data_IF_720542933263
#
_entry.id   IF_720542933263
#
_cell.length_a   1.000
_cell.length_b   1.000
_cell.length_c   1.000
_cell.angle_alpha   90.00
_cell.angle_beta   90.00
_cell.angle_gamma   90.00
#
_symmetry.space_group_name_H-M   'P 1'
#
loop_
_entity.id
_entity.type
_entity.pdbx_description
1 polymer ?
#
# COMPACT_ATOMS: atom_id res chain seq x y z
N UNK A 1 1.29 12.41 -21.39
CA UNK A 1 -0.11 11.41 -21.58
C UNK A 1 -0.42 12.80 -20.88
N UNK A 2 -0.56 12.67 -19.57
CA UNK A 2 -0.76 14.34 -18.53
C UNK A 2 -0.76 15.30 -18.61
N UNK A 3 0.53 15.92 -18.61
CA UNK A 3 0.81 17.09 -18.84
C UNK A 3 0.28 18.47 -19.10
N UNK A 4 -0.49 18.15 -20.63
CA UNK A 4 -1.39 19.12 -21.10
C UNK A 4 -2.61 19.40 -20.14
N UNK A 5 -2.99 20.63 -19.75
CA UNK A 5 -4.28 20.72 -19.31
C UNK A 5 -5.46 20.88 -19.94
N UNK A 6 -6.45 19.83 -19.66
CA UNK A 6 -7.69 19.60 -20.99
C UNK A 6 -6.92 18.82 -21.86
N UNK A 7 -5.82 18.39 -21.82
CA UNK A 7 -5.11 17.86 -22.63
C UNK A 7 -6.24 16.09 -22.69
N UNK A 8 -6.11 14.79 -24.00
CA UNK A 8 -6.95 14.18 -23.82
C UNK A 8 -6.47 13.11 -22.53
N UNK A 9 -5.59 13.05 -22.32
CA UNK A 9 -5.23 12.11 -21.01
C UNK A 9 -5.78 12.90 -19.80
N UNK A 10 -6.09 14.24 -19.53
CA UNK A 10 -6.42 14.63 -18.46
C UNK A 10 -7.98 13.92 -18.69
N UNK A 11 -8.94 14.50 -19.93
CA UNK A 11 -10.08 14.06 -20.14
C UNK A 11 -10.56 12.60 -19.76
N UNK A 12 -9.81 11.69 -20.40
CA UNK A 12 -9.63 10.11 -20.12
C UNK A 12 -10.11 9.48 -18.91
N UNK A 13 -8.74 10.44 -17.93
CA UNK A 13 -8.73 10.27 -16.35
C UNK A 13 -10.13 11.02 -15.83
N UNK A 14 -10.53 11.71 -16.40
CA UNK A 14 -11.78 12.63 -15.76
C UNK A 14 -12.86 11.35 -15.99
N UNK A 15 -12.76 10.99 -17.13
CA UNK A 15 -14.22 10.13 -17.85
C UNK A 15 -14.41 8.70 -16.95
N UNK A 16 -13.18 8.29 -16.90
CA UNK A 16 -12.97 6.78 -15.78
C UNK A 16 -13.18 7.13 -14.14
N UNK A 17 -12.94 8.54 -13.62
CA UNK A 17 -13.10 8.47 -12.77
C UNK A 17 -14.59 8.78 -11.94
N UNK A 18 -15.23 9.88 -12.95
CA UNK A 18 -16.74 9.85 -12.91
C UNK A 18 -17.38 8.71 -13.36
N UNK A 19 -17.14 7.63 -14.08
CA UNK A 19 -17.81 6.59 -14.36
C UNK A 19 -17.67 5.79 -13.10
N UNK A 20 -16.74 5.58 -12.42
CA UNK A 20 -16.25 4.81 -11.54
C UNK A 20 -17.56 5.02 -10.42
N UNK A 21 -17.31 7.03 -9.93
CA UNK A 21 -18.07 7.13 -8.87
C UNK A 21 -19.42 6.90 -9.47
N UNK A 22 -20.16 6.96 -10.54
CA UNK A 22 -21.51 6.74 -10.80
C UNK A 22 -21.82 5.25 -10.48
N UNK A 23 -20.65 4.37 -10.92
CA UNK A 23 -20.77 2.87 -10.80
C UNK A 23 -20.92 2.52 -9.15
N UNK A 24 -19.79 2.97 -8.71
CA UNK A 24 -19.84 2.57 -7.31
C UNK A 24 -20.16 3.93 -6.18
N UNK A 25 -21.43 4.41 -6.16
CA UNK A 25 -22.04 5.31 -5.15
C UNK A 25 -21.27 5.33 -3.99
N UNK A 26 -21.75 4.25 -3.48
CA UNK A 26 -21.30 4.20 -1.66
C UNK A 26 -19.66 4.39 -1.53
N UNK A 27 -19.14 4.19 -2.32
CA UNK A 27 -17.60 4.76 -2.30
C UNK A 27 -17.09 5.74 -2.36
N UNK A 28 -17.63 6.00 -3.66
CA UNK A 28 -17.85 7.18 -4.54
C UNK A 28 -15.90 7.61 -5.07
N UNK A 29 -15.47 8.98 -5.16
CA UNK A 29 -13.95 9.20 -5.74
C UNK A 29 -13.51 9.61 -4.30
N UNK A 30 -12.02 8.56 -4.49
CA UNK A 30 -11.37 8.75 -3.42
C UNK A 30 -9.81 9.21 -3.89
N UNK A 31 -9.42 9.84 -3.84
CA UNK A 31 -7.81 10.62 -4.47
C UNK A 31 -7.03 9.71 -4.90
N UNK A 32 -7.23 8.56 -3.92
CA UNK A 32 -5.78 7.36 -4.61
C UNK A 32 -6.37 6.61 -5.89
N UNK A 33 -7.51 6.82 -6.25
CA UNK A 33 -8.03 6.21 -7.29
C UNK A 33 -7.44 6.81 -8.56
N UNK A 34 -7.12 8.25 -8.94
CA UNK A 34 -6.52 8.65 -10.39
C UNK A 34 -5.08 7.89 -10.34
N UNK A 35 -4.51 8.05 -9.10
CA UNK A 35 -2.81 7.66 -9.35
C UNK A 35 -2.91 6.13 -10.29
N UNK A 36 -4.25 5.01 -10.39
CA UNK A 36 -4.19 3.68 -10.84
C UNK A 36 -4.97 3.78 -11.87
N UNK A 37 -5.92 4.53 -12.22
CA UNK A 37 -6.01 5.01 -13.45
C UNK A 37 -5.52 5.55 -14.24
N UNK A 38 -4.39 6.21 -13.74
CA UNK A 38 -2.94 7.11 -15.11
C UNK A 38 -2.49 6.19 -15.07
N UNK A 39 -1.91 4.77 -14.54
CA UNK A 39 -1.33 3.88 -14.77
C UNK A 39 -1.64 2.71 -15.30
N UNK A 40 -3.34 2.92 -15.33
CA UNK A 40 -3.88 1.62 -16.26
C UNK A 40 -3.86 2.62 -18.21
N UNK A 41 -4.42 3.51 -18.01
CA UNK A 41 -4.76 4.29 -18.88
C UNK A 41 -3.62 4.77 -20.52
N UNK A 42 -1.94 4.36 -19.38
CA UNK A 42 -0.92 4.24 -20.09
C UNK A 42 -0.94 3.46 -21.01
N UNK A 43 -1.63 2.24 -20.72
CA UNK A 43 -1.48 0.94 -20.85
C UNK A 43 -2.46 0.18 -21.93
N UNK A 44 -3.70 0.86 -21.60
CA UNK A 44 -5.09 0.46 -22.49
C UNK A 44 -6.14 1.30 -22.83
N UNK A 45 -7.14 1.41 -23.43
CA UNK A 45 -8.06 2.03 -23.90
C UNK A 45 -8.89 2.99 -22.57
N UNK A 46 -9.64 3.59 -23.05
CA UNK A 46 -10.54 3.97 -21.46
C UNK A 46 -11.28 3.40 -21.18
N UNK A 47 -12.12 2.66 -21.70
CA UNK A 47 -13.33 1.66 -21.28
C UNK A 47 -12.27 0.53 -20.51
N UNK A 48 -11.15 -0.02 -21.30
CA UNK A 48 -10.57 -1.27 -20.59
C UNK A 48 -10.14 -0.20 -19.42
N UNK A 49 -9.78 0.46 -18.81
CA UNK A 49 -9.02 0.88 -18.02
C UNK A 49 -10.16 0.99 -16.65
N UNK A 50 -11.31 1.60 -16.88
CA UNK A 50 -12.23 1.36 -16.14
C UNK A 50 -12.97 -0.16 -15.65
N UNK A 51 -12.84 -0.59 -16.91
CA UNK A 51 -13.37 -2.76 -16.15
C UNK A 51 -11.80 -2.79 -15.50
N UNK A 52 -10.87 -2.55 -15.46
CA UNK A 52 -9.23 -3.04 -15.33
C UNK A 52 -9.34 -2.49 -13.61
N UNK A 53 -10.00 -1.36 -13.64
CA UNK A 53 -10.15 -0.47 -12.04
C UNK A 53 -10.96 -1.43 -11.52
N UNK A 54 -12.44 -1.63 -11.68
CA UNK A 54 -13.75 -2.23 -11.44
C UNK A 54 -12.54 -3.70 -10.84
N UNK A 55 -12.22 -4.58 -11.50
CA UNK A 55 -11.75 -5.70 -11.20
C UNK A 55 -10.67 -5.09 -10.28
N UNK A 56 -10.22 -4.43 -10.57
CA UNK A 56 -9.02 -4.27 -9.09
C UNK A 56 -9.39 -4.02 -7.59
N UNK A 57 -10.85 -3.23 -8.05
CA UNK A 57 -11.17 -2.86 -6.54
C UNK A 57 -12.16 -3.81 -5.95
N UNK A 58 -12.74 -4.23 -6.81
CA UNK A 58 -13.66 -5.61 -6.33
C UNK A 58 -13.12 -6.84 -5.80
N UNK A 59 -11.72 -7.15 -6.84
CA UNK A 59 -11.02 -8.47 -5.95
C UNK A 59 -10.15 -8.56 -5.12
N UNK A 60 -9.13 -7.44 -5.49
CA UNK A 60 -8.34 -7.26 -4.66
C UNK A 60 -8.08 -6.16 -3.55
N UNK A 61 -8.96 -5.30 -3.70
CA UNK A 61 -8.73 -3.74 -2.80
C UNK A 61 -10.29 -3.32 -2.09
N UNK A 62 -10.93 -4.78 -2.04
CA UNK A 62 -12.62 -4.55 -1.84
C UNK A 62 -12.27 -3.94 -0.39
N UNK A 63 -13.14 -2.67 -0.11
CA UNK A 63 -13.03 -1.95 1.23
C UNK A 63 -12.05 -1.34 1.42
N UNK A 64 -10.74 -1.20 0.68
CA UNK A 64 -9.72 -0.19 0.97
C UNK A 64 -9.97 0.97 0.91
N UNK A 65 -11.02 1.94 0.25
CA UNK A 65 -11.66 3.27 -0.11
C UNK A 65 -12.52 4.01 0.55
N UNK A 66 -13.12 3.11 1.23
CA UNK A 66 -14.29 3.12 2.38
C UNK A 66 -13.97 4.33 3.15
N UNK A 67 -14.94 4.90 3.75
CA UNK A 67 -14.42 6.36 4.60
C UNK A 67 -13.79 6.09 5.99
N UNK A 68 -14.00 5.03 6.79
CA UNK A 68 -13.22 4.28 7.98
C UNK A 68 -11.43 4.23 7.65
N UNK A 69 -10.68 3.69 6.15
CA UNK A 69 -10.05 3.26 5.85
C UNK A 69 -9.94 1.46 6.70
N UNK A 70 -10.88 1.20 7.25
CA UNK A 70 -10.37 -0.43 7.78
C UNK A 70 -9.56 -1.10 7.20
N UNK A 71 -9.90 -1.92 6.23
CA UNK A 71 -9.36 -2.53 5.46
C UNK A 71 -7.47 -2.02 5.42
N UNK A 72 -7.02 -1.23 5.26
CA UNK A 72 -5.66 -0.69 5.41
C UNK A 72 -4.87 -0.35 6.86
N UNK A 73 -5.99 0.05 7.98
CA UNK A 73 -5.50 -0.11 8.96
C UNK A 73 -5.44 -1.72 9.32
N UNK A 74 -6.35 -2.62 8.74
CA UNK A 74 -6.00 -3.97 9.37
C UNK A 74 -4.57 -4.73 8.67
N UNK A 75 -4.27 -4.50 7.20
CA UNK A 75 -3.41 -4.52 6.46
C UNK A 75 -2.02 -3.46 7.41
N UNK A 76 -1.95 -2.75 7.74
CA UNK A 76 -0.94 -1.82 8.64
C UNK A 76 -0.59 -2.65 9.70
N UNK A 77 -1.62 -3.06 10.89
CA UNK A 77 -1.42 -3.66 11.69
C UNK A 77 -0.67 -5.15 11.44
N UNK A 78 -1.09 -5.92 9.46
CA UNK A 78 -0.91 -7.17 9.18
C UNK A 78 1.02 -6.97 9.28
N UNK A 79 1.04 -5.53 8.12
CA UNK A 79 2.32 -5.11 8.04
C UNK A 79 3.57 -4.99 9.37
N UNK A 80 2.80 -4.78 10.59
CA UNK A 80 3.86 -4.17 11.67
C UNK A 80 4.00 -5.75 12.24
N UNK A 81 3.39 -6.67 12.51
CA UNK A 81 3.30 -8.13 12.45
C UNK A 81 4.41 -8.43 11.84
N UNK A 82 4.14 -8.66 10.47
CA UNK A 82 5.46 -9.34 9.79
C UNK A 82 6.71 -8.38 9.57
N UNK A 83 7.00 -7.22 10.22
CA UNK A 83 8.13 -6.33 10.21
C UNK A 83 9.00 -6.90 11.58
N UNK A 84 8.10 -7.26 13.17
CA UNK A 84 8.56 -7.64 13.87
C UNK A 84 9.33 -9.30 13.35
N UNK A 85 9.11 -10.09 12.43
CA UNK A 85 9.91 -11.04 11.92
C UNK A 85 11.03 -10.96 10.96
N UNK A 86 10.76 -9.63 9.97
CA UNK A 86 11.66 -9.43 8.92
C UNK A 86 12.73 -8.69 9.87
N UNK A 87 12.50 -7.86 10.76
CA UNK A 87 13.64 -6.56 10.80
C UNK A 87 12.96 -6.31 12.90
N UNK A 88 13.05 -7.22 13.52
CA UNK A 88 12.85 -6.69 14.90
C UNK A 88 13.47 -4.89 15.46
N UNK A 89 14.56 -5.16 15.76
CA UNK A 89 14.67 -4.28 15.91
C UNK A 89 14.06 -2.72 15.34
N UNK A 90 13.76 -2.71 14.61
CA UNK A 90 12.97 -1.31 13.98
C UNK A 90 11.88 -1.84 14.37
N UNK A 91 11.20 -2.64 14.22
CA UNK A 91 9.48 -2.82 14.80
C UNK A 91 9.40 -2.61 16.40
N UNK A 92 10.42 -2.97 17.23
CA UNK A 92 10.39 -2.68 18.43
C UNK A 92 10.76 -1.32 18.29
N UNK A 93 11.73 -0.32 17.74
CA UNK A 93 11.81 1.06 17.96
C UNK A 93 10.42 1.92 17.08
N UNK A 94 9.98 1.40 16.45
CA UNK A 94 8.88 2.01 15.64
C UNK A 94 6.93 1.86 16.87
N UNK A 95 7.09 0.53 17.81
CA UNK A 95 6.37 0.54 18.88
C UNK A 95 7.12 1.50 19.60
N UNK A 96 8.07 1.92 20.47
CA UNK A 96 8.45 2.59 21.47
C UNK A 96 8.13 4.13 21.13
N UNK A 97 8.00 4.38 19.79
CA UNK A 97 7.83 5.63 19.34
C UNK A 97 6.37 6.36 19.04
N UNK A 98 5.17 4.65 19.18
CA UNK A 98 4.12 5.25 19.02
C UNK A 98 3.76 5.40 17.26
N UNK A 99 4.79 4.75 16.51
CA UNK A 99 4.48 4.33 14.44
C UNK A 99 3.47 3.83 14.86
N UNK A 100 2.25 4.29 14.53
CA UNK A 100 1.65 2.84 13.69
C UNK A 100 1.68 2.83 11.89
N UNK A 101 1.24 1.83 11.69
CA UNK A 101 1.58 1.81 9.70
C UNK A 101 0.89 2.57 8.61
N UNK A 102 -0.76 3.42 9.20
CA UNK A 102 -1.25 4.38 8.67
C UNK A 102 -0.38 5.57 8.55
N UNK A 103 0.38 6.08 9.33
CA UNK A 103 1.44 7.11 9.17
C UNK A 103 2.45 7.21 7.73
N UNK A 104 2.97 5.98 7.18
CA UNK A 104 3.49 5.91 6.23
C UNK A 104 3.18 5.38 5.20
N UNK A 105 2.28 3.95 5.37
CA UNK A 105 1.68 3.02 4.40
C UNK A 105 0.45 3.57 3.43
N UNK A 106 -0.22 4.66 3.73
CA UNK A 106 -1.69 4.59 3.51
C UNK A 106 -1.72 4.92 1.68
N UNK A 107 -0.96 5.91 1.40
CA UNK A 107 -0.02 5.86 0.21
C UNK A 107 -0.02 4.45 -0.76
N UNK A 108 1.21 4.14 -0.40
CA UNK A 108 1.98 3.07 -0.01
C UNK A 108 0.93 2.03 -1.41
N UNK A 109 -0.22 1.59 0.18
CA UNK A 109 -0.97 0.69 -0.71
C UNK A 109 -2.25 0.84 -1.29
N UNK A 110 -2.54 2.63 -1.20
CA UNK A 110 -4.07 2.64 -1.73
C UNK A 110 -3.31 3.27 -3.41
N UNK A 111 -3.01 3.33 -3.60
CA UNK A 111 -2.01 3.89 -5.08
C UNK A 111 -1.27 2.26 -5.91
N UNK A 112 -0.95 1.50 -4.93
CA UNK A 112 -0.36 0.47 -5.34
C UNK A 112 1.71 1.01 -5.64
N UNK A 113 2.23 1.76 -4.87
CA UNK A 113 3.31 2.67 -4.98
C UNK A 113 3.26 3.42 -6.08
N UNK A 114 2.06 3.56 -6.74
CA UNK A 114 2.50 4.56 -8.06
C UNK A 114 2.51 6.10 -7.78
N UNK A 115 2.40 6.40 -6.65
CA UNK A 115 3.18 8.10 -6.61
C UNK A 115 4.69 7.97 -5.82
N UNK A 116 4.88 6.90 -5.34
CA UNK A 116 6.16 7.26 -4.17
C UNK A 116 7.61 6.75 -5.30
N UNK A 117 7.60 5.60 -6.02
CA UNK A 117 8.71 4.15 -6.12
C UNK A 117 8.96 4.79 -8.35
N UNK A 118 9.95 4.95 -8.44
CA UNK A 118 10.79 5.35 -9.90
C UNK A 118 9.41 4.09 -10.71
N UNK A 119 9.27 5.05 -12.11
CA UNK A 119 8.26 3.83 -12.88
C UNK A 119 8.86 2.44 -13.21
N UNK A 120 9.72 2.47 -13.92
CA UNK A 120 9.75 0.95 -13.87
C UNK A 120 10.08 -0.22 -12.58
N UNK A 121 10.14 0.49 -11.48
CA UNK A 121 9.65 -0.52 -10.18
C UNK A 121 8.33 -0.60 -9.81
N UNK A 122 7.67 1.01 -10.27
CA UNK A 122 6.06 0.69 -10.25
C UNK A 122 5.45 -0.58 -11.43
N UNK A 123 5.45 -0.10 -12.34
CA UNK A 123 5.15 -1.34 -13.74
C UNK A 123 5.55 -2.86 -12.97
N UNK A 124 6.99 -2.85 -12.58
CA UNK A 124 6.99 -4.70 -11.83
C UNK A 124 6.34 -4.68 -10.57
N UNK A 125 5.83 -4.42 -9.79
CA UNK A 125 4.97 -4.42 -9.08
C UNK A 125 3.79 -4.76 -9.26
N UNK A 126 3.08 -4.06 -10.03
CA UNK A 126 2.15 -4.27 -10.85
C UNK A 126 1.74 -5.51 -12.00
N UNK A 127 2.87 -5.62 -12.57
CA UNK A 127 2.98 -6.99 -13.18
C UNK A 127 2.53 -8.27 -11.96
N UNK A 128 3.18 -8.20 -11.03
CA UNK A 128 3.26 -9.39 -9.96
C UNK A 128 1.61 -8.93 -9.55
N UNK A 129 1.73 -8.21 -9.21
CA UNK A 129 0.05 -7.81 -8.42
C UNK A 129 -1.28 -8.26 -9.23
N UNK A 130 -0.79 -8.22 -10.15
CA UNK A 130 -1.73 -8.82 -11.34
C UNK A 130 -1.81 -10.58 -11.42
N UNK A 131 -0.30 -11.10 -11.25
CA UNK A 131 -0.35 -12.94 -11.18
C UNK A 131 -0.91 -13.16 -9.81
N UNK A 132 -0.02 -12.52 -9.19
CA UNK A 132 0.12 -13.26 -7.46
C UNK A 132 -0.75 -12.33 -6.37
N UNK A 133 -1.72 -11.13 -6.66
CA UNK A 133 -2.35 -10.30 -5.81
C UNK A 133 -1.67 -9.07 -4.52
N UNK A 134 -2.65 -8.87 -3.55
CA UNK A 134 -1.87 -7.60 -2.97
C UNK A 134 -0.67 -8.29 -2.28
N UNK A 135 -0.38 -9.30 -1.74
CA UNK A 135 0.82 -10.14 -1.10
C UNK A 135 2.25 -9.40 -1.27
N UNK A 136 2.49 -8.98 -2.95
CA UNK A 136 3.64 -8.00 -3.57
C UNK A 136 3.86 -7.35 -2.88
N UNK A 137 2.96 -6.01 -2.31
CA UNK A 137 2.58 -4.85 -1.62
C UNK A 137 3.02 -4.54 0.08
N UNK A 138 2.85 -5.84 0.25
CA UNK A 138 3.58 -6.49 1.72
C UNK A 138 5.11 -6.70 1.61
N UNK A 139 5.47 -7.58 0.86
CA UNK A 139 6.79 -8.07 0.26
C UNK A 139 7.13 -6.91 0.43
N UNK A 140 7.06 -5.85 -0.74
CA UNK A 140 7.68 -4.66 -1.03
C UNK A 140 7.85 -3.44 0.05
N UNK A 141 6.91 -3.26 0.98
CA UNK A 141 6.92 -2.85 1.87
C UNK A 141 7.94 -3.06 3.04
N UNK A 142 8.19 -4.65 2.96
CA UNK A 142 8.87 -4.69 3.93
C UNK A 142 10.41 -4.98 3.58
N UNK A 143 10.47 -4.75 2.39
CA UNK A 143 11.87 -4.40 1.95
C UNK A 143 11.59 -2.82 2.03
N UNK A 144 11.33 -2.25 1.75
CA UNK A 144 11.26 -0.34 2.01
C UNK A 144 11.71 -0.65 3.02
N UNK A 145 11.27 -0.71 4.32
CA UNK A 145 11.04 -1.12 6.20
C UNK A 145 12.13 -1.07 6.31
N UNK A 146 12.83 -2.78 6.11
CA UNK A 146 14.39 -3.05 6.19
C UNK A 146 15.26 -2.26 5.30
N UNK A 147 15.23 -1.62 4.40
CA UNK A 147 16.19 -0.70 4.22
C UNK A 147 16.27 0.48 4.95
N UNK A 148 15.26 1.27 5.35
CA UNK A 148 15.12 2.39 5.30
C UNK A 148 15.94 3.11 6.45
N UNK A 149 16.60 2.76 6.89
CA UNK A 149 17.75 2.76 8.23
C UNK A 149 18.91 2.16 7.82
N UNK A 150 19.15 2.12 6.41
CA UNK A 150 20.66 0.99 5.89
C UNK A 150 21.53 2.29 5.63
N UNK A 151 21.55 3.15 5.44
CA UNK A 151 22.35 4.14 4.95
C UNK A 151 22.82 4.89 6.84
N UNK A 152 22.21 4.49 7.90
CA UNK A 152 22.73 5.09 8.92
C UNK A 152 23.31 4.15 9.90
N UNK A 153 23.82 4.75 10.59
CA UNK A 153 25.30 3.57 12.05
C UNK A 153 23.86 2.91 12.71
N UNK A 154 22.74 3.83 13.18
CA UNK A 154 22.18 3.45 14.12
C UNK A 154 20.64 3.72 13.49
N UNK A 155 19.35 3.23 14.82
CA UNK A 155 18.17 3.49 14.10
C UNK A 155 17.89 4.66 15.20
N UNK A 156 17.17 6.01 14.45
CA UNK A 156 16.82 7.10 14.88
C UNK A 156 15.93 6.56 15.89
N UNK A 157 16.02 7.89 17.10
CA UNK A 157 15.69 8.06 18.16
C UNK A 157 14.55 8.63 18.45
N UNK A 158 14.84 10.13 17.87
CA UNK A 158 14.03 11.23 17.64
C UNK A 158 12.71 10.53 16.86
N UNK A 159 11.51 10.71 16.72
CA UNK A 159 10.58 10.53 16.08
C UNK A 159 10.05 10.86 14.75
N UNK A 160 10.88 12.67 14.84
CA UNK A 160 10.74 13.33 13.76
C UNK A 160 12.12 12.32 12.41
N UNK A 161 12.79 11.94 12.87
CA UNK A 161 14.35 11.69 12.18
C UNK A 161 13.43 10.04 11.70
N UNK A 162 12.86 9.49 12.35
CA UNK A 162 12.31 8.14 12.04
C UNK A 162 11.41 8.17 10.99
N UNK A 163 10.31 9.38 11.21
CA UNK A 163 9.23 9.41 10.30
C UNK A 163 10.18 9.72 8.63
N UNK A 164 11.21 11.01 9.19
CA UNK A 164 11.58 10.94 7.77
C UNK A 164 12.43 10.15 6.89
N UNK A 165 12.93 8.81 7.91
CA UNK A 165 13.70 7.85 7.21
C UNK A 165 12.30 6.90 6.62
N UNK A 166 11.20 6.66 6.47
CA UNK A 166 9.85 6.26 6.61
C UNK A 166 9.90 6.37 5.27
N UNK A 167 10.00 8.06 4.58
CA UNK A 167 9.38 8.60 3.48
C UNK A 167 10.55 7.60 1.96
N UNK A 168 9.77 7.25 1.50
CA UNK A 168 10.50 6.76 -0.07
C UNK A 168 11.78 7.50 -0.70
N UNK A 169 10.91 8.63 -0.70
CA UNK A 169 11.55 9.76 -1.61
C UNK A 169 13.24 9.81 -0.50
N UNK A 170 13.29 9.75 0.73
CA UNK A 170 14.36 9.96 1.64
C UNK A 170 15.30 8.96 1.62
N UNK A 171 14.84 7.58 1.13
CA UNK A 171 15.40 6.01 0.80
C UNK A 171 16.82 6.29 -0.23
N UNK A 172 17.83 5.72 -0.02
CA UNK A 172 18.99 5.35 -1.08
C UNK A 172 18.53 4.98 -2.41
N UNK A 173 18.52 5.48 -3.53
CA UNK A 173 18.26 5.59 -4.78
C UNK A 173 18.12 3.66 -5.41
N UNK A 174 19.22 2.86 -4.64
CA UNK A 174 19.58 1.62 -5.25
C UNK A 174 18.48 0.64 -4.81
N UNK A 175 18.01 1.62 -3.42
CA UNK A 175 17.17 0.24 -2.74
C UNK A 175 15.79 0.37 -3.63
N UNK A 176 15.30 1.55 -4.27
CA UNK A 176 13.76 1.55 -4.78
C UNK A 176 14.07 1.14 -6.45
N UNK A 177 15.26 1.03 -6.99
CA UNK A 177 15.17 0.00 -8.14
C UNK A 177 14.52 -1.17 -8.36
N UNK A 178 13.98 -1.56 -9.24
CA UNK A 178 13.06 -2.30 -9.60
C UNK A 178 13.34 -3.79 -9.20
N UNK A 179 14.79 -4.61 -9.86
CA UNK A 179 15.65 -5.42 -9.69
C UNK A 179 16.19 -5.39 -8.10
N UNK A 180 15.92 -4.43 -7.71
CA UNK A 180 16.49 -4.75 -6.14
C UNK A 180 15.42 -4.88 -5.41
N UNK A 181 14.50 -3.90 -5.45
CA UNK A 181 12.89 -4.32 -4.65
C UNK A 181 12.36 -6.05 -4.80
N UNK A 182 12.12 -6.51 -6.11
CA UNK A 182 11.91 -7.69 -6.65
C UNK A 182 12.61 -8.78 -5.97
N UNK A 183 14.02 -8.56 -6.08
CA UNK A 183 14.68 -9.55 -5.82
C UNK A 183 14.70 -9.84 -4.48
N UNK A 184 15.10 -8.25 -3.97
CA UNK A 184 14.90 -9.10 -1.81
C UNK A 184 13.52 -9.17 -1.17
N UNK A 185 12.62 -8.78 -2.25
CA UNK A 185 10.76 -9.42 -2.05
C UNK A 185 10.58 -10.95 -1.89
N UNK A 186 11.25 -11.61 -2.63
CA UNK A 186 11.78 -12.98 -2.78
C UNK A 186 12.17 -13.86 -1.66
N UNK A 187 13.41 -13.12 -0.99
CA UNK A 187 14.04 -13.43 -0.43
C UNK A 187 14.27 -13.40 1.15
N UNK A 188 13.02 -12.56 1.30
CA UNK A 188 12.28 -12.00 2.26
C UNK A 188 11.80 -13.64 2.73
N UNK A 189 12.33 -14.07 4.40
CA UNK A 189 11.67 -15.52 5.32
C UNK A 189 10.30 -15.46 5.35
N UNK A 190 9.41 -14.92 4.61
CA UNK A 190 7.79 -15.10 4.86
C UNK A 190 7.28 -15.94 4.03
N UNK A 191 6.49 -16.77 4.32
CA UNK A 191 5.67 -17.41 3.20
C UNK A 191 4.45 -16.65 2.95
N UNK A 192 3.72 -16.65 1.94
CA UNK A 192 2.39 -16.83 1.55
C UNK A 192 1.07 -16.96 2.72
N UNK A 193 1.52 -18.32 3.38
CA UNK A 193 0.72 -19.00 4.29
C UNK A 193 0.90 -17.79 5.76
N UNK A 194 1.92 -17.25 6.07
CA UNK A 194 2.32 -16.55 7.47
C UNK A 194 1.67 -15.14 6.98
N UNK A 195 1.66 -14.40 5.95
CA UNK A 195 1.36 -13.33 5.33
C UNK A 195 -0.88 -13.64 5.63
N UNK A 196 -0.99 -14.49 5.54
CA UNK A 196 -2.46 -15.21 4.96
C UNK A 196 -2.63 -15.45 6.37
N UNK A 197 -2.11 -15.59 7.41
CA UNK A 197 -1.96 -16.21 8.90
C UNK A 197 -2.59 -15.09 9.49
N UNK A 198 -1.42 -13.84 9.83
CA UNK A 198 -1.48 -12.91 10.23
C UNK A 198 -2.51 -11.73 9.76
N UNK A 199 -2.96 -12.00 8.83
CA UNK A 199 -3.94 -11.12 8.32
C UNK A 199 -5.24 -11.66 9.02
N UNK A 200 -5.36 -12.59 9.21
CA UNK A 200 -6.33 -13.52 9.57
C UNK A 200 -6.70 -12.96 11.31
N UNK A 201 -5.39 -13.51 11.65
CA UNK A 201 -5.36 -12.96 13.66
C UNK A 201 -5.65 -11.60 13.85
N UNK A 202 -5.40 -10.64 12.84
CA UNK A 202 -5.72 -9.18 13.17
C UNK A 202 -7.49 -8.69 12.73
N UNK A 203 -7.59 -9.61 12.24
CA UNK A 203 -9.56 -9.06 11.23
C UNK A 203 -9.58 -9.86 13.28
N UNK A 204 -9.52 -11.18 13.35
CA UNK A 204 -9.87 -12.14 14.53
C UNK A 204 -10.16 -11.21 15.79
N UNK A 205 -8.90 -10.16 15.92
CA UNK A 205 -8.35 -9.36 17.54
C UNK A 205 -9.52 -8.27 17.38
N UNK A 206 -9.95 -7.94 15.75
CA UNK A 206 -10.44 -6.71 16.21
C UNK A 206 -12.05 -7.02 16.04
N UNK A 207 -12.20 -8.12 16.04
CA UNK A 207 -13.92 -8.27 16.18
C UNK A 207 -14.25 -8.92 17.48
N UNK A 208 -13.22 -9.21 17.66
CA UNK A 208 -13.40 -9.50 19.48
C UNK A 208 -13.03 -8.32 20.26
N UNK A 209 -12.50 -7.78 19.89
CA UNK A 209 -12.64 -6.25 20.73
C UNK A 209 -13.73 -5.54 20.34
N UNK A 210 -14.73 -5.00 19.34
CA UNK A 210 -15.78 -4.78 18.95
C UNK A 210 -16.97 -5.05 19.93
N UNK A 211 -16.84 -6.39 19.96
CA UNK A 211 -17.83 -7.24 20.56
C UNK A 211 -17.72 -7.16 21.75
N UNK A 212 -16.18 -6.80 22.57
CA UNK A 212 -16.28 -6.34 24.12
C UNK A 212 -16.44 -5.30 24.47
N UNK A 213 -16.47 -4.12 23.64
CA UNK A 213 -17.07 -3.08 23.36
C UNK A 213 -18.72 -2.98 23.74
N UNK A 214 -18.96 -3.51 22.80
CA UNK A 214 -20.86 -3.54 22.86
C UNK A 214 -21.17 -4.22 24.64
N UNK A 215 -19.90 -5.05 25.02
CA UNK A 215 -21.26 -5.80 25.87
C UNK A 215 -20.57 -5.25 27.36
N UNK A 216 -19.89 -4.08 27.10
CA UNK A 216 -19.33 -3.50 28.42
C UNK A 216 -20.47 -1.92 27.99
N UNK A 217 -21.02 -1.92 27.56
CA UNK A 217 -22.09 -0.52 27.00
C UNK A 217 -23.33 -0.89 27.83
N UNK A 218 -23.78 -2.23 27.71
CA UNK A 218 -24.72 -2.85 28.33
C UNK A 218 -25.09 -3.47 29.73
#
# INVERSE_FOLDING_TARGET
MFADNGGVGQQNLYNVLRAYTAYNPSEGYCQAHAPLVSVLLMHMAEEQAFWCLVAMLDNYLKGYYGGQLEEVGNDGATLLNLLHIVHPKLHKRMLAANIDAPLFMVEWFMCLFARDLPWPSVLRIWDIFFCEGVKILFRVALVLLRHCTAHLSKIPRELYELLSCLKIKNMPREILQAEFLITEAFKLPIKDSDMSREHKKVVRQKIKKSKSAQSSQT
#
